data_IF_575146942764
#
_entry.id   IF_575146942764
#
_cell.length_a   1.000
_cell.length_b   1.000
_cell.length_c   1.000
_cell.angle_alpha   90.00
_cell.angle_beta   90.00
_cell.angle_gamma   90.00
#
_symmetry.space_group_name_H-M   'P 1'
#
loop_
_entity.id
_entity.type
_entity.pdbx_description
1 polymer ?
#
# COMPACT_ATOMS: atom_id res chain seq x y z
N UNK A 1 -32.11 -4.24 -5.35
CA UNK A 1 -32.03 -5.22 -5.91
C UNK A 1 -30.84 -6.09 -5.60
N UNK A 2 -30.28 -5.52 -4.85
CA UNK A 2 -28.59 -6.50 -4.19
C UNK A 2 -29.00 -7.76 -3.39
N UNK A 3 -30.39 -7.91 -3.34
CA UNK A 3 -30.26 -8.95 -2.24
C UNK A 3 -30.41 -10.32 -2.78
N UNK A 4 -30.39 -10.24 -3.82
CA UNK A 4 -30.77 -11.94 -4.76
C UNK A 4 -28.94 -12.64 -4.80
N UNK A 5 -27.82 -11.77 -4.91
CA UNK A 5 -26.17 -12.15 -5.19
C UNK A 5 -26.20 -12.68 -3.60
N UNK A 6 -26.70 -12.19 -2.34
CA UNK A 6 -25.66 -13.35 -1.15
C UNK A 6 -26.87 -14.20 -0.77
N UNK A 7 -27.08 -14.90 -1.59
CA UNK A 7 -28.20 -16.30 -1.75
C UNK A 7 -27.04 -17.36 -1.63
N UNK A 8 -26.40 -17.51 -2.24
CA UNK A 8 -25.55 -18.65 -3.40
C UNK A 8 -24.58 -18.97 -2.40
N UNK A 9 -23.66 -18.47 -1.86
CA UNK A 9 -22.03 -18.20 -0.83
C UNK A 9 -22.12 -18.37 0.33
N UNK A 10 -23.32 -18.43 1.21
CA UNK A 10 -22.93 -18.09 2.66
C UNK A 10 -22.55 -19.42 3.40
N UNK A 11 -22.10 -19.17 4.26
CA UNK A 11 -21.11 -20.50 5.41
C UNK A 11 -22.56 -20.97 5.97
N UNK A 12 -22.88 -22.00 5.90
CA UNK A 12 -23.55 -23.04 7.19
C UNK A 12 -24.17 -22.19 8.08
N UNK A 13 -23.28 -21.17 8.95
CA UNK A 13 -23.83 -20.05 10.26
C UNK A 13 -24.47 -19.13 9.13
N UNK A 14 -23.97 -18.58 8.07
CA UNK A 14 -25.00 -17.45 7.42
C UNK A 14 -26.35 -17.85 6.48
N UNK A 15 -26.05 -18.94 6.43
CA UNK A 15 -27.09 -19.80 5.65
C UNK A 15 -28.48 -20.14 6.04
N UNK A 16 -27.65 -20.53 8.08
CA UNK A 16 -28.91 -20.56 8.67
C UNK A 16 -29.69 -19.27 8.93
N UNK A 17 -28.98 -18.48 8.97
CA UNK A 17 -29.25 -17.05 9.43
C UNK A 17 -30.34 -16.05 8.66
N UNK A 18 -30.16 -16.63 7.26
CA UNK A 18 -31.31 -16.29 6.44
C UNK A 18 -32.34 -17.24 6.38
N UNK A 19 -32.17 -18.32 6.16
CA UNK A 19 -33.32 -18.90 6.61
C UNK A 19 -34.29 -19.00 7.60
N UNK A 20 -33.57 -18.47 8.99
CA UNK A 20 -34.75 -18.29 9.88
C UNK A 20 -34.74 -16.28 10.29
N UNK A 21 -36.14 -15.93 10.27
CA UNK A 21 -36.18 -14.68 10.14
C UNK A 21 -36.03 -14.08 11.31
N UNK A 22 -34.71 -13.36 11.53
CA UNK A 22 -34.47 -12.82 12.65
C UNK A 22 -34.58 -10.87 12.40
N UNK A 23 -35.16 -10.41 13.22
CA UNK A 23 -35.35 -9.10 13.71
C UNK A 23 -33.80 -8.71 13.99
N UNK A 24 -34.15 -6.90 12.65
CA UNK A 24 -32.72 -6.11 12.78
C UNK A 24 -32.26 -6.36 14.50
N UNK A 25 -33.12 -6.57 15.45
CA UNK A 25 -32.13 -6.11 16.77
C UNK A 25 -31.59 -7.23 16.85
N UNK A 26 -31.94 -8.72 16.74
CA UNK A 26 -30.98 -9.92 17.14
C UNK A 26 -30.04 -9.76 16.13
N UNK A 27 -29.85 -9.37 15.06
CA UNK A 27 -28.74 -9.61 14.42
C UNK A 27 -27.80 -8.40 14.52
N UNK A 28 -28.26 -7.28 14.68
CA UNK A 28 -27.05 -6.37 15.38
C UNK A 28 -26.45 -6.52 16.99
N UNK A 29 -27.54 -7.38 17.76
CA UNK A 29 -26.77 -8.23 18.79
C UNK A 29 -25.48 -8.98 18.57
N UNK A 30 -26.15 -9.73 17.54
CA UNK A 30 -25.03 -10.50 17.04
C UNK A 30 -23.61 -10.32 16.10
N UNK A 31 -24.03 -9.20 15.66
CA UNK A 31 -22.67 -8.55 14.85
C UNK A 31 -21.52 -7.65 16.11
N UNK A 32 -22.04 -7.42 17.14
CA UNK A 32 -21.45 -6.67 18.17
C UNK A 32 -20.48 -8.13 19.43
N UNK A 33 -21.51 -9.03 19.11
CA UNK A 33 -20.54 -10.12 19.40
C UNK A 33 -19.18 -10.24 18.73
N UNK A 34 -19.83 -10.47 17.32
CA UNK A 34 -18.75 -10.74 16.21
C UNK A 34 -17.63 -10.01 16.55
N UNK A 35 -17.98 -8.70 15.99
CA UNK A 35 -16.67 -7.90 16.52
C UNK A 35 -15.80 -7.61 18.04
N UNK A 36 -16.72 -8.19 18.80
CA UNK A 36 -15.68 -8.34 19.96
C UNK A 36 -15.31 -9.22 20.55
N UNK A 37 -15.63 -10.34 20.02
CA UNK A 37 -14.87 -11.84 19.54
C UNK A 37 -13.86 -11.75 18.75
N UNK A 38 -13.57 -10.95 17.76
CA UNK A 38 -12.58 -10.59 16.51
C UNK A 38 -11.53 -9.07 17.35
N UNK A 39 -12.08 -8.57 18.58
CA UNK A 39 -11.27 -7.65 18.91
C UNK A 39 -11.55 -6.30 18.02
N UNK A 40 -12.47 -6.33 16.87
CA UNK A 40 -12.92 -5.22 16.28
C UNK A 40 -13.78 -4.16 16.55
N UNK A 41 -14.54 -4.36 17.62
CA UNK A 41 -15.32 -3.76 18.88
C UNK A 41 -14.57 -1.90 18.75
N UNK A 42 -13.42 -1.64 19.01
CA UNK A 42 -12.47 -0.44 19.31
C UNK A 42 -12.03 0.20 17.96
N UNK A 43 -11.93 -0.98 16.86
CA UNK A 43 -11.38 -0.35 15.50
C UNK A 43 -12.68 -0.17 14.47
N UNK A 44 -13.41 -0.85 14.10
CA UNK A 44 -14.66 -0.23 13.55
C UNK A 44 -16.31 -0.47 13.92
N UNK A 45 -17.53 -0.08 13.53
CA UNK A 45 -18.64 0.10 14.14
C UNK A 45 -19.20 0.29 12.71
N UNK A 46 -20.69 -0.95 12.56
CA UNK A 46 -21.82 -0.87 11.70
C UNK A 46 -22.98 0.43 11.87
N UNK A 47 -23.44 1.43 11.39
CA UNK A 47 -24.59 2.19 11.22
C UNK A 47 -25.81 1.46 11.95
N UNK A 48 -26.19 2.31 12.86
CA UNK A 48 -27.78 1.25 13.48
C UNK A 48 -28.96 1.42 12.26
N UNK A 49 -28.84 1.84 11.26
CA UNK A 49 -29.54 2.35 10.56
C UNK A 49 -29.63 0.82 9.08
N UNK A 50 -28.16 0.05 9.17
CA UNK A 50 -28.41 -1.28 8.54
C UNK A 50 -29.40 -1.73 8.23
N UNK A 51 -30.22 -1.92 7.33
CA UNK A 51 -31.48 -3.37 7.09
C UNK A 51 -30.97 -4.59 7.23
N UNK A 52 -31.71 -5.41 6.97
CA UNK A 52 -31.71 -6.83 7.30
C UNK A 52 -30.29 -7.71 6.30
N UNK A 53 -30.55 -7.10 5.14
CA UNK A 53 -29.63 -7.46 4.01
C UNK A 53 -28.10 -7.51 4.07
N UNK A 54 -27.92 -6.04 4.53
CA UNK A 54 -26.41 -5.52 5.16
C UNK A 54 -26.39 -5.65 6.61
N UNK A 55 -27.13 -6.39 7.58
CA UNK A 55 -26.39 -6.58 8.55
C UNK A 55 -25.97 -7.92 8.50
N UNK A 56 -26.74 -8.86 7.70
CA UNK A 56 -26.02 -9.94 7.16
C UNK A 56 -24.87 -9.86 6.57
N UNK A 57 -24.62 -9.28 5.59
CA UNK A 57 -23.49 -8.94 4.60
C UNK A 57 -22.65 -8.73 5.78
N UNK A 58 -22.69 -7.32 7.18
CA UNK A 58 -21.88 -7.04 7.83
C UNK A 58 -21.05 -8.44 9.26
N UNK A 59 -21.96 -9.36 9.38
CA UNK A 59 -21.96 -10.48 10.20
C UNK A 59 -20.92 -10.98 9.18
N UNK A 60 -21.01 -11.40 7.99
CA UNK A 60 -20.20 -12.38 7.12
C UNK A 60 -18.92 -11.73 6.78
N UNK A 61 -18.83 -10.52 6.65
CA UNK A 61 -17.42 -9.67 6.86
C UNK A 61 -16.62 -9.92 8.06
N UNK A 62 -17.21 -9.56 9.43
CA UNK A 62 -16.98 -9.55 10.72
C UNK A 62 -16.53 -11.26 10.92
N UNK A 63 -17.59 -11.86 10.76
CA UNK A 63 -17.08 -13.72 11.19
C UNK A 63 -15.82 -14.29 10.03
N UNK A 64 -16.19 -14.16 9.01
CA UNK A 64 -15.79 -14.95 8.14
C UNK A 64 -14.09 -14.34 7.95
N UNK A 65 -13.90 -12.94 7.85
CA UNK A 65 -12.74 -12.55 7.08
C UNK A 65 -11.68 -12.15 7.92
N UNK A 66 -10.65 -12.08 7.55
CA UNK A 66 -9.14 -11.65 8.25
C UNK A 66 -9.30 -10.32 7.82
N UNK A 67 -9.12 -9.24 9.28
CA UNK A 67 -9.50 -8.06 9.43
C UNK A 67 -7.75 -7.19 9.61
N UNK A 68 -7.46 -8.17 10.27
CA UNK A 68 -5.46 -7.46 10.89
C UNK A 68 -4.90 -6.64 9.90
N UNK A 69 -4.67 -6.84 8.73
CA UNK A 69 -3.62 -5.87 7.91
C UNK A 69 -4.22 -4.61 7.86
N UNK A 70 -5.71 -4.56 7.71
CA UNK A 70 -6.81 -3.56 7.92
C UNK A 70 -6.52 -2.39 9.10
N UNK A 71 -6.87 -3.43 9.89
CA UNK A 71 -7.33 -3.23 11.69
C UNK A 71 -5.80 -2.31 11.64
N UNK A 72 -4.91 -2.56 11.46
CA UNK A 72 -3.47 -2.10 11.56
C UNK A 72 -3.70 -1.38 11.18
N UNK A 73 -3.75 -1.04 9.57
CA UNK A 73 -3.50 0.28 8.91
C UNK A 73 -4.63 1.37 9.53
N UNK A 74 -5.99 0.92 10.26
CA UNK A 74 -6.59 1.58 10.78
C UNK A 74 -6.54 2.37 12.03
N UNK A 75 -5.28 1.65 12.70
CA UNK A 75 -5.18 1.87 13.72
C UNK A 75 -3.50 2.41 13.86
N UNK A 76 -2.93 2.45 12.58
CA UNK A 76 -1.55 3.18 12.08
C UNK A 76 -2.08 4.69 12.18
N UNK A 77 -3.48 4.75 11.41
CA UNK A 77 -4.26 6.06 10.69
C UNK A 77 -4.78 6.94 11.58
N UNK A 78 -5.04 6.43 13.00
CA UNK A 78 -5.69 6.70 14.08
C UNK A 78 -4.63 7.12 14.63
N UNK A 79 -3.56 6.77 14.68
CA UNK A 79 -1.89 7.30 15.37
C UNK A 79 -1.99 8.30 14.96
N UNK A 80 -1.64 8.55 13.66
CA UNK A 80 -1.11 9.41 13.10
C UNK A 80 -2.46 11.00 12.77
N UNK A 81 -3.65 10.53 13.43
CA UNK A 81 -4.88 11.50 13.41
C UNK A 81 -5.39 11.30 12.08
N UNK A 82 -5.36 10.53 11.27
CA UNK A 82 -6.24 10.78 9.72
C UNK A 82 -7.26 10.09 9.82
N UNK A 83 -7.67 9.50 11.35
CA UNK A 83 -8.88 8.94 11.40
C UNK A 83 -9.39 8.79 12.72
N UNK A 84 -10.70 8.61 13.04
CA UNK A 84 -11.28 8.69 14.71
C UNK A 84 -11.44 7.15 14.68
N UNK A 85 -11.22 5.91 15.40
CA UNK A 85 -11.73 4.82 15.82
C UNK A 85 -12.93 5.12 17.40
N UNK A 86 -13.80 4.32 16.61
CA UNK A 86 -14.37 3.58 15.57
C UNK A 86 -14.84 3.89 14.23
N UNK A 87 -14.47 3.44 13.03
CA UNK A 87 -15.00 4.29 12.01
C UNK A 87 -16.33 3.82 12.03
N UNK A 88 -17.56 4.23 11.55
CA UNK A 88 -18.34 3.97 11.23
C UNK A 88 -19.35 3.38 10.25
N UNK A 89 -19.08 2.14 9.87
CA UNK A 89 -19.69 1.42 8.34
C UNK A 89 -20.96 2.34 8.25
N UNK A 90 -21.31 2.66 6.87
CA UNK A 90 -22.39 3.19 6.66
C UNK A 90 -23.26 2.54 5.64
N UNK A 91 -24.57 2.39 4.63
CA UNK A 91 -24.94 1.88 3.93
C UNK A 91 -24.38 2.15 2.74
N UNK A 92 -23.06 3.19 2.29
CA UNK A 92 -22.53 3.79 1.06
C UNK A 92 -21.12 2.72 1.21
N UNK A 93 -20.63 2.43 2.31
CA UNK A 93 -19.48 1.66 2.33
C UNK A 93 -19.77 0.17 2.42
N UNK A 94 -20.73 -0.06 2.61
CA UNK A 94 -21.28 -1.11 2.41
C UNK A 94 -22.13 -2.03 1.03
N UNK A 95 -22.00 -1.07 0.28
CA UNK A 95 -22.31 -0.70 -0.83
C UNK A 95 -21.37 -0.93 -1.97
N UNK A 96 -20.15 -0.95 -1.67
CA UNK A 96 -18.80 -0.88 -2.67
C UNK A 96 -19.13 -2.17 -3.58
N UNK A 97 -19.62 -2.77 -2.42
CA UNK A 97 -19.44 -4.36 -2.69
C UNK A 97 -21.20 -4.69 -2.91
N UNK A 98 -21.49 -5.00 -3.98
CA UNK A 98 -23.05 -5.01 -4.21
C UNK A 98 -23.54 -6.34 -3.56
N UNK A 99 -22.97 -7.50 -4.24
CA UNK A 99 -22.47 -8.96 -3.60
C UNK A 99 -21.24 -9.71 -3.20
N UNK A 100 -21.17 -10.59 -2.49
CA UNK A 100 -20.17 -11.15 -2.28
C UNK A 100 -19.56 -12.02 -3.30
N UNK A 101 -19.81 -12.34 -4.68
CA UNK A 101 -18.81 -12.62 -5.57
C UNK A 101 -17.74 -11.31 -6.03
N UNK A 102 -19.00 -10.13 -6.05
CA UNK A 102 -17.99 -9.25 -6.19
C UNK A 102 -16.46 -8.80 -5.49
N UNK A 103 -17.32 -8.79 -3.83
CA UNK A 103 -16.58 -8.69 -2.59
C UNK A 103 -14.92 -9.33 -2.68
N UNK A 104 -15.73 -11.39 -3.47
CA UNK A 104 -14.81 -12.12 -3.88
C UNK A 104 -13.99 -12.26 -5.31
N UNK A 105 -13.91 -11.07 -5.99
CA UNK A 105 -13.25 -11.17 -6.86
C UNK A 105 -11.71 -10.03 -6.95
N UNK A 106 -11.74 -9.71 -5.90
CA UNK A 106 -10.69 -8.74 -5.17
C UNK A 106 -9.95 -9.11 -4.32
N UNK A 107 -8.89 -9.19 -4.17
CA UNK A 107 -8.07 -9.51 -2.96
C UNK A 107 -8.46 -8.93 -1.98
N UNK A 108 -8.96 -9.41 -0.71
CA UNK A 108 -9.33 -9.52 0.64
C UNK A 108 -9.07 -7.85 0.88
N UNK A 109 -7.62 -7.78 1.09
CA UNK A 109 -7.15 -6.72 2.18
C UNK A 109 -7.60 -5.28 0.65
N UNK A 110 -7.56 -5.49 0.00
CA UNK A 110 -8.03 -4.41 -1.51
C UNK A 110 -9.83 -4.04 -1.13
N UNK A 111 -10.49 -5.27 -0.98
CA UNK A 111 -11.64 -5.24 -0.82
C UNK A 111 -11.97 -4.61 0.39
N UNK A 112 -11.45 -4.94 1.45
CA UNK A 112 -11.96 -4.44 2.73
C UNK A 112 -11.45 -3.09 2.62
N UNK A 113 -10.24 -2.69 2.24
CA UNK A 113 -9.82 -1.23 1.85
C UNK A 113 -10.62 -0.40 0.97
N UNK A 114 -11.35 -1.16 -0.08
CA UNK A 114 -12.55 0.00 -0.57
C UNK A 114 -13.73 0.57 0.12
N UNK A 115 -14.04 -0.28 1.41
CA UNK A 115 -14.90 -0.35 2.26
C UNK A 115 -14.91 0.91 3.40
N UNK A 116 -13.27 0.85 3.59
CA UNK A 116 -13.08 1.39 4.84
C UNK A 116 -11.83 2.61 4.47
N UNK A 117 -11.75 2.65 3.44
CA UNK A 117 -10.38 3.47 3.20
C UNK A 117 -10.86 5.12 3.45
N UNK A 118 -11.83 5.34 2.63
CA UNK A 118 -12.57 6.68 2.67
C UNK A 118 -12.60 7.31 4.10
N UNK A 119 -12.25 6.55 5.15
CA UNK A 119 -12.69 7.24 6.57
C UNK A 119 -11.13 7.55 7.22
N UNK A 120 -10.24 7.42 5.97
CA UNK A 120 -9.02 7.42 6.22
C UNK A 120 -8.75 8.93 5.62
N UNK A 121 -8.94 10.17 6.48
CA UNK A 121 -8.32 11.93 5.87
C UNK A 121 -7.08 12.08 6.37
N UNK A 122 -6.21 12.37 4.94
CA UNK A 122 -4.74 12.98 5.60
C UNK A 122 -5.20 14.44 5.32
N UNK A 123 -5.83 15.00 5.06
CA UNK A 123 -6.71 16.68 4.81
C UNK A 123 -5.84 16.97 3.76
N UNK A 124 -6.08 18.74 4.23
CA UNK A 124 -5.12 19.74 2.98
C UNK A 124 -5.47 18.94 0.93
N UNK A 125 -4.49 18.99 1.17
CA UNK A 125 -4.03 18.45 -0.60
C UNK A 125 -4.00 17.31 -0.70
N UNK A 126 -4.15 16.69 0.30
CA UNK A 126 -3.37 15.09 0.57
C UNK A 126 -5.21 14.38 0.33
N UNK A 127 -6.46 14.69 0.42
CA UNK A 127 -7.35 14.31 0.41
C UNK A 127 -7.18 13.12 1.28
N UNK A 128 -8.09 11.85 0.45
CA UNK A 128 -8.84 11.12 1.39
C UNK A 128 -7.96 9.68 1.13
N UNK A 129 -7.76 8.77 1.76
CA UNK A 129 -7.25 7.08 1.31
C UNK A 129 -8.22 6.94 0.48
N UNK A 130 -8.81 6.89 -0.68
CA UNK A 130 -10.08 6.24 -1.28
C UNK A 130 -10.01 5.40 -2.47
N UNK A 131 -9.88 4.06 -2.71
CA UNK A 131 -10.01 3.20 -3.84
C UNK A 131 -11.16 3.07 -4.78
N UNK A 132 -10.44 3.43 -5.73
CA UNK A 132 -11.69 3.47 -6.79
C UNK A 132 -12.12 2.22 -8.14
N UNK A 133 -13.13 2.03 -8.15
CA UNK A 133 -12.92 1.03 -8.93
C UNK A 133 -13.06 1.43 -10.57
N UNK A 134 -11.79 0.58 -11.79
CA UNK A 134 -11.94 0.97 -12.73
C UNK A 134 -12.97 0.39 -13.72
N UNK A 135 -13.49 0.61 -15.07
CA UNK A 135 -14.24 0.05 -15.84
C UNK A 135 -12.58 -0.98 -16.32
N UNK A 136 -13.07 -2.19 -16.29
CA UNK A 136 -12.11 -3.42 -16.99
C UNK A 136 -11.21 -3.99 -15.76
N UNK A 137 -11.89 -3.49 -14.38
CA UNK A 137 -11.58 -4.50 -13.30
C UNK A 137 -10.12 -4.01 -12.42
N UNK A 138 -9.60 -2.81 -12.92
CA UNK A 138 -8.55 -2.41 -12.44
C UNK A 138 -8.97 -1.28 -10.76
N UNK A 139 -7.93 -0.94 -10.49
CA UNK A 139 -8.21 -0.66 -9.19
C UNK A 139 -7.50 1.27 -8.94
N UNK A 140 -7.88 2.06 -8.71
CA UNK A 140 -7.40 3.39 -8.53
C UNK A 140 -7.01 3.98 -6.72
N UNK A 141 -6.12 4.98 -6.70
CA UNK A 141 -6.07 5.30 -5.24
C UNK A 141 -6.17 6.77 -5.12
N UNK A 142 -6.70 7.30 -4.07
CA UNK A 142 -6.63 8.84 -3.96
C UNK A 142 -7.73 9.26 -4.65
N UNK A 143 -7.43 9.31 -6.39
CA UNK A 143 -8.33 10.05 -7.18
C UNK A 143 -9.09 8.84 -8.02
N UNK A 144 -9.64 9.31 -8.67
CA UNK A 144 -10.38 8.22 -10.13
C UNK A 144 -9.78 8.98 -11.33
N UNK A 145 -8.65 9.03 -11.33
CA UNK A 145 -8.17 10.17 -12.39
C UNK A 145 -6.88 9.23 -13.07
N UNK A 146 -6.45 9.25 -14.18
CA UNK A 146 -4.70 9.06 -14.85
C UNK A 146 -3.95 9.00 -13.79
N UNK A 147 -3.00 8.04 -13.85
CA UNK A 147 -1.42 7.88 -13.22
C UNK A 147 -1.94 7.83 -11.61
N UNK A 148 -3.20 7.47 -11.14
CA UNK A 148 -3.22 6.72 -9.79
C UNK A 148 -3.72 5.36 -9.79
N UNK A 149 -3.33 4.37 -10.71
CA UNK A 149 -3.69 3.12 -10.96
C UNK A 149 -2.50 2.47 -9.82
N UNK A 150 -3.29 1.77 -9.32
CA UNK A 150 -2.78 0.22 -8.89
C UNK A 150 -3.15 -0.99 -9.45
N UNK A 151 -1.26 -1.75 -10.11
CA UNK A 151 -1.29 -3.14 -10.53
C UNK A 151 -1.34 -4.02 -9.49
N UNK A 152 -2.48 -4.86 -9.64
CA UNK A 152 -3.24 -5.31 -8.32
C UNK A 152 -2.24 -7.05 -8.56
N UNK A 153 -1.44 -7.54 -7.93
CA UNK A 153 -1.07 -8.69 -8.35
C UNK A 153 0.20 -8.70 -10.16
N UNK A 154 0.74 -7.88 -9.95
CA UNK A 154 1.75 -7.27 -11.04
C UNK A 154 2.58 -8.84 -11.25
N UNK A 155 2.87 -8.84 -12.49
CA UNK A 155 3.74 -10.01 -13.01
C UNK A 155 5.29 -9.61 -12.97
N UNK A 156 5.74 -10.39 -11.66
CA UNK A 156 7.04 -10.38 -11.29
C UNK A 156 8.25 -11.00 -11.76
N UNK A 157 9.60 -10.58 -11.98
CA UNK A 157 10.63 -11.25 -12.75
C UNK A 157 10.69 -12.45 -11.86
N UNK A 158 11.08 -13.43 -12.51
CA UNK A 158 11.58 -14.86 -11.66
C UNK A 158 12.37 -14.63 -10.28
N UNK A 159 13.43 -13.96 -10.63
CA UNK A 159 14.17 -14.00 -9.44
C UNK A 159 13.70 -12.68 -8.29
N UNK A 160 12.48 -12.23 -8.55
CA UNK A 160 12.61 -11.37 -7.59
C UNK A 160 11.94 -11.77 -5.65
N UNK A 161 12.39 -10.90 -5.28
CA UNK A 161 12.41 -11.26 -3.85
C UNK A 161 11.44 -11.65 -3.13
N UNK A 162 9.82 -10.93 -3.38
CA UNK A 162 8.30 -11.29 -3.13
C UNK A 162 8.04 -12.40 -3.10
N UNK A 163 8.37 -13.16 -4.59
CA UNK A 163 8.10 -14.29 -4.91
C UNK A 163 7.57 -15.36 -3.97
N UNK A 164 8.75 -15.81 -2.79
CA UNK A 164 8.56 -16.78 -2.06
C UNK A 164 7.57 -16.55 -1.16
N UNK A 165 7.07 -15.06 -0.85
CA UNK A 165 6.83 -14.39 0.28
C UNK A 165 4.87 -13.74 -0.29
N UNK A 166 4.43 -13.93 -1.73
CA UNK A 166 3.15 -13.66 -2.23
C UNK A 166 2.18 -14.56 -1.58
N UNK A 167 0.98 -13.63 -0.40
CA UNK A 167 -0.34 -13.84 -0.18
C UNK A 167 -1.61 -13.52 -1.16
N UNK A 168 -2.27 -14.70 -2.23
CA UNK A 168 -2.90 -14.35 -2.45
C UNK A 168 -4.37 -13.15 -2.12
N UNK A 169 -4.74 -13.53 -0.66
CA UNK A 169 -5.39 -12.43 -0.57
C UNK A 169 -5.13 -10.81 0.09
N UNK A 170 -3.72 -10.92 -0.48
CA UNK A 170 -2.82 -9.84 -0.04
C UNK A 170 -1.66 -9.48 -0.91
N UNK A 171 -1.87 -9.49 -2.28
CA UNK A 171 -0.74 -9.53 -3.17
C UNK A 171 0.01 -8.23 -3.56
N UNK A 172 1.31 -8.58 -4.22
CA UNK A 172 1.99 -7.55 -4.00
C UNK A 172 0.97 -6.24 -5.06
N UNK A 173 1.67 -4.84 -5.01
CA UNK A 173 0.65 -3.48 -5.88
C UNK A 173 1.82 -3.24 -6.05
N UNK A 174 1.98 -3.00 -7.49
CA UNK A 174 2.88 -1.84 -8.18
C UNK A 174 2.43 -0.24 -8.71
N UNK A 175 2.65 0.56 -8.04
CA UNK A 175 2.35 1.81 -8.45
C UNK A 175 3.49 3.15 -8.44
N UNK A 176 2.61 3.79 -8.98
CA UNK A 176 3.85 5.02 -9.69
C UNK A 176 3.04 6.49 -8.54
N UNK A 177 2.39 5.95 -7.61
CA UNK A 177 2.03 6.88 -7.01
C UNK A 177 2.70 7.88 -5.70
N UNK A 178 3.71 9.03 -5.51
CA UNK A 178 3.85 9.43 -4.64
C UNK A 178 3.50 10.67 -4.06
N UNK A 179 4.42 10.76 -3.09
CA UNK A 179 4.05 12.22 -2.20
C UNK A 179 4.82 13.35 -2.87
N UNK A 180 4.81 14.38 -3.46
CA UNK A 180 5.44 15.14 -4.01
C UNK A 180 4.74 16.88 -3.52
N UNK A 181 5.53 17.94 -3.71
CA UNK A 181 5.11 19.35 -3.21
C UNK A 181 3.87 19.19 -2.31
N UNK A 182 3.62 18.60 -1.30
CA UNK A 182 2.42 18.45 0.02
C UNK A 182 1.15 17.44 -0.83
N UNK A 183 1.24 17.08 -2.36
CA UNK A 183 0.12 15.74 -2.47
C UNK A 183 0.74 14.91 -3.08
N UNK A 184 -0.57 14.20 -3.77
CA UNK A 184 -0.18 12.52 -4.22
C UNK A 184 -0.47 12.97 -5.54
N UNK A 185 0.72 12.67 -6.54
CA UNK A 185 1.27 12.87 -7.44
C UNK A 185 1.63 11.35 -8.19
N UNK A 186 0.73 11.46 -9.64
CA UNK A 186 1.79 10.22 -10.49
C UNK A 186 3.27 10.86 -10.69
N UNK A 187 4.05 10.16 -10.12
CA UNK A 187 5.80 9.99 -10.58
C UNK A 187 6.04 9.22 -11.35
N UNK A 188 7.18 9.37 -11.92
CA UNK A 188 8.03 8.51 -12.84
C UNK A 188 8.81 7.80 -12.20
N UNK A 189 8.82 7.63 -11.20
CA UNK A 189 9.28 6.44 -10.11
C UNK A 189 8.15 5.25 -9.95
N UNK A 190 8.07 4.01 -10.22
CA UNK A 190 7.32 3.09 -9.88
C UNK A 190 7.89 2.21 -8.77
N UNK A 191 7.26 2.35 -7.80
CA UNK A 191 7.35 1.42 -6.27
C UNK A 191 6.34 0.02 -6.58
N UNK A 192 7.08 -1.31 -6.52
CA UNK A 192 6.18 -2.33 -6.43
C UNK A 192 6.66 -2.47 -4.69
N UNK A 193 5.25 -2.29 -4.29
CA UNK A 193 5.06 -3.21 -2.49
C UNK A 193 4.75 -4.17 -2.38
N UNK A 194 5.58 -4.87 -1.48
CA UNK A 194 5.33 -6.44 -1.17
C UNK A 194 4.13 -7.55 -0.81
N UNK A 195 3.17 -6.16 -0.43
CA UNK A 195 1.74 -6.30 -0.75
C UNK A 195 1.05 -5.50 -0.72
N UNK A 196 -0.54 -5.61 -0.68
CA UNK A 196 -1.79 -4.56 -0.82
C UNK A 196 -1.10 -3.78 0.64
N UNK A 197 -0.96 -4.69 1.79
CA UNK A 197 -1.37 -3.97 3.37
C UNK A 197 0.22 -3.29 3.31
N UNK A 198 1.08 -3.78 2.62
CA UNK A 198 2.43 -2.45 2.41
C UNK A 198 2.12 -1.54 1.83
N UNK A 199 1.85 -1.50 0.74
CA UNK A 199 1.25 -0.23 0.21
C UNK A 199 0.14 0.38 1.06
N UNK A 200 -1.01 0.26 1.78
CA UNK A 200 -1.47 0.85 2.55
C UNK A 200 -0.96 1.39 3.46
N UNK A 201 -0.23 0.86 3.93
CA UNK A 201 0.82 1.13 5.36
C UNK A 201 2.22 2.28 5.08
N UNK A 202 2.67 1.75 4.24
CA UNK A 202 3.50 2.56 3.88
C UNK A 202 2.79 4.18 3.36
N UNK A 203 1.83 3.95 2.70
CA UNK A 203 1.32 5.48 2.40
C UNK A 203 0.31 6.24 3.64
N UNK A 204 -0.05 5.82 4.39
CA UNK A 204 -0.11 6.15 6.03
C UNK A 204 0.93 6.94 6.84
N UNK A 205 1.96 5.86 6.75
CA UNK A 205 3.39 6.23 6.89
C UNK A 205 4.04 7.55 6.79
N UNK A 206 3.58 8.07 5.24
CA UNK A 206 4.65 9.03 4.63
C UNK A 206 3.86 9.95 4.78
N UNK A 207 2.10 9.81 4.66
CA UNK A 207 1.52 11.73 4.87
C UNK A 207 1.98 12.24 6.19
N UNK A 208 1.98 13.49 6.37
CA UNK A 208 2.01 14.39 7.15
C UNK A 208 3.86 14.26 7.49
N UNK A 209 3.71 15.81 8.65
CA UNK A 209 5.36 16.47 9.16
C UNK A 209 6.22 15.43 10.23
N UNK A 210 7.28 15.08 10.13
CA UNK A 210 8.36 14.19 11.06
C UNK A 210 9.78 14.62 10.95
N UNK A 211 9.79 14.57 12.44
CA UNK A 211 11.67 14.53 12.26
C UNK A 211 12.21 12.73 11.85
N UNK A 212 13.27 13.64 10.82
CA UNK A 212 14.12 12.32 10.21
C UNK A 212 15.69 12.50 10.76
N UNK A 213 16.14 11.40 11.00
CA UNK A 213 18.09 11.41 10.98
C UNK A 213 18.42 11.79 9.74
N UNK A 214 19.85 12.43 9.55
CA UNK A 214 20.29 11.97 8.08
C UNK A 214 20.62 10.72 8.18
N UNK A 215 20.45 10.12 6.88
CA UNK A 215 21.30 8.82 6.76
C UNK A 215 22.39 7.88 6.78
N UNK A 216 22.36 6.99 7.61
CA UNK A 216 23.72 6.55 8.32
C UNK A 216 24.22 5.02 7.37
N UNK A 217 25.43 5.02 6.68
CA UNK A 217 25.25 3.81 5.91
C UNK A 217 26.34 2.78 6.49
N UNK A 218 25.63 1.72 6.79
CA UNK A 218 26.55 0.90 7.95
C UNK A 218 26.49 -0.49 7.01
N UNK A 219 27.80 -1.61 6.91
CA UNK A 219 28.16 -1.96 7.04
C UNK A 219 26.76 -3.82 7.06
N UNK A 220 25.92 -4.79 6.51
CA UNK A 220 25.30 -5.25 6.32
C UNK A 220 25.52 -6.74 7.70
N UNK A 221 26.99 -6.75 7.39
CA UNK A 221 27.38 -8.00 7.95
C UNK A 221 27.86 -7.30 9.41
N UNK A 222 28.37 -6.03 9.37
CA UNK A 222 28.59 -5.52 10.35
C UNK A 222 27.94 -5.79 11.65
N UNK A 223 28.95 -5.39 13.23
CA UNK A 223 27.74 -5.56 14.26
C UNK A 223 26.94 -7.23 15.04
N UNK A 224 27.49 -8.33 14.29
CA UNK A 224 27.15 -9.29 14.24
C UNK A 224 25.60 -10.27 13.20
N UNK A 225 25.53 -9.21 12.32
CA UNK A 225 24.85 -9.04 10.81
C UNK A 225 23.62 -8.63 11.51
N UNK A 226 23.14 -8.10 12.27
CA UNK A 226 21.45 -7.77 12.54
C UNK A 226 20.72 -7.20 10.79
N UNK A 227 21.79 -6.22 10.86
CA UNK A 227 20.99 -6.00 9.17
C UNK A 227 20.64 -6.50 8.48
N UNK A 228 21.61 -7.40 8.40
CA UNK A 228 21.43 -8.91 7.60
C UNK A 228 20.40 -9.78 7.52
N UNK A 229 20.56 -10.00 8.85
CA UNK A 229 19.08 -10.40 9.25
C UNK A 229 17.97 -9.98 8.88
N UNK A 230 17.79 -8.44 9.18
CA UNK A 230 16.47 -7.60 9.36
C UNK A 230 15.99 -7.64 7.95
N UNK A 231 16.56 -7.74 6.70
CA UNK A 231 16.53 -7.77 5.65
C UNK A 231 16.59 -9.05 4.68
N UNK A 232 16.87 -10.06 5.29
CA UNK A 232 16.07 -11.40 4.99
C UNK A 232 14.95 -11.93 5.78
N UNK A 233 14.49 -11.81 6.35
CA UNK A 233 13.45 -11.65 6.90
C UNK A 233 11.79 -11.75 6.20
N UNK A 234 10.95 -12.56 6.14
CA UNK A 234 9.52 -11.90 4.97
C UNK A 234 9.18 -10.95 5.26
N UNK A 235 8.42 -10.10 4.72
CA UNK A 235 8.16 -8.73 4.30
C UNK A 235 6.62 -8.00 4.84
N UNK A 236 6.03 -9.88 5.19
CA UNK A 236 4.84 -9.91 6.11
C UNK A 236 4.69 -10.42 7.67
N UNK A 237 5.74 -10.48 8.08
CA UNK A 237 6.11 -10.69 9.57
C UNK A 237 6.97 -10.05 10.32
N UNK A 238 6.64 -9.31 10.82
CA UNK A 238 7.26 -7.54 11.45
C UNK A 238 8.30 -8.66 12.43
N UNK A 239 9.65 -8.09 12.64
CA UNK A 239 10.92 -8.90 13.31
C UNK A 239 10.19 -8.51 14.99
N UNK A 240 11.13 -9.14 15.86
CA UNK A 240 11.16 -9.12 17.09
C UNK A 240 10.93 -8.11 17.44
N UNK A 241 10.34 -6.79 18.23
CA UNK A 241 10.23 -5.45 18.78
C UNK A 241 9.75 -4.32 17.61
N UNK A 242 9.33 -4.95 16.56
CA UNK A 242 8.47 -4.41 15.53
C UNK A 242 7.42 -4.64 15.46
N UNK A 243 6.46 -3.18 15.54
CA UNK A 243 4.73 -4.11 15.24
C UNK A 243 4.48 -4.41 13.90
N UNK A 244 4.98 -3.54 13.27
CA UNK A 244 4.72 -4.06 11.42
C UNK A 244 5.75 -3.63 10.88
N UNK A 245 5.73 -4.11 9.42
CA UNK A 245 6.74 -4.15 9.05
C UNK A 245 6.26 -4.00 7.73
N UNK A 246 7.05 -3.24 6.42
CA UNK A 246 6.34 -2.50 5.08
C UNK A 246 7.64 -2.83 4.20
N UNK A 247 7.93 -3.47 3.35
CA UNK A 247 8.42 -3.57 2.31
C UNK A 247 8.57 -3.24 0.75
N UNK A 248 8.67 -2.31 0.31
CA UNK A 248 8.98 -2.00 -1.12
C UNK A 248 9.79 -2.33 -1.82
N UNK A 249 9.57 -1.99 -3.18
CA UNK A 249 11.43 -2.08 -4.44
C UNK A 249 10.74 -0.98 -5.60
N UNK A 250 11.90 -0.30 -6.03
CA UNK A 250 12.33 0.28 -6.97
C UNK A 250 12.78 -0.31 -8.08
N UNK A 251 12.22 -1.55 -8.83
CA UNK A 251 12.39 -2.00 -9.96
C UNK A 251 12.88 -1.29 -11.52
N UNK A 252 12.60 -0.09 -11.67
CA UNK A 252 13.07 0.96 -12.46
C UNK A 252 14.43 1.36 -12.16
N UNK A 253 14.66 1.84 -10.92
CA UNK A 253 16.76 1.90 -11.19
C UNK A 253 17.17 1.17 -11.32
N UNK A 254 18.56 1.32 -12.04
CA UNK A 254 19.41 0.79 -12.28
C UNK A 254 20.84 0.62 -11.20
N UNK A 255 20.76 0.57 -10.23
CA UNK A 255 20.32 -0.92 -9.55
C UNK A 255 19.01 -0.87 -8.48
N UNK A 256 18.06 -1.85 -8.29
CA UNK A 256 17.21 -1.84 -8.23
C UNK A 256 17.43 -1.46 -6.61
N UNK A 257 16.16 -0.69 -5.91
CA UNK A 257 16.44 0.22 -4.84
C UNK A 257 15.13 -1.11 -3.96
N UNK A 258 15.81 -1.22 -3.02
CA UNK A 258 14.78 -1.56 -1.46
C UNK A 258 14.74 -0.92 -0.49
N UNK A 259 13.44 -1.17 -0.14
CA UNK A 259 12.88 -0.16 1.08
C UNK A 259 12.59 -1.36 2.08
N UNK A 260 13.02 -1.25 3.34
CA UNK A 260 12.30 -1.47 4.67
C UNK A 260 11.84 -0.82 5.52
N UNK A 261 10.89 -0.58 6.29
CA UNK A 261 10.16 -0.18 7.07
C UNK A 261 9.74 -0.87 8.26
N UNK A 262 10.47 -0.01 9.69
CA UNK A 262 10.08 -1.41 10.89
C UNK A 262 9.18 -0.34 11.32
N UNK A 263 8.12 -0.66 11.95
CA UNK A 263 7.71 0.36 12.88
C UNK A 263 8.09 -0.28 14.34
N UNK A 264 8.50 0.79 15.21
CA UNK A 264 9.14 0.83 16.39
C UNK A 264 7.97 0.15 17.50
N UNK A 265 6.98 1.44 17.45
CA UNK A 265 6.15 1.80 18.05
C UNK A 265 4.86 0.99 17.81
N UNK A 266 4.58 0.71 19.60
CA UNK A 266 2.98 -0.23 19.55
C UNK A 266 2.14 1.06 18.98
N UNK A 267 0.81 0.40 18.22
CA UNK A 267 -0.61 1.21 17.59
C UNK A 267 -1.02 1.86 18.77
N UNK A 268 -0.74 1.97 19.72
CA UNK A 268 -1.65 2.62 21.25
C UNK A 268 -0.11 3.81 22.14
N UNK A 269 0.65 3.87 21.43
CA UNK A 269 1.84 4.78 21.39
C UNK A 269 1.53 6.38 20.71
N UNK A 270 1.60 7.39 21.63
CA UNK A 270 1.50 8.05 21.41
C UNK A 270 1.79 8.95 20.23
N UNK A 271 2.69 8.36 19.58
CA UNK A 271 3.55 8.77 18.63
C UNK A 271 4.30 7.65 18.09
N UNK A 272 4.33 7.99 16.11
CA UNK A 272 5.21 6.83 15.21
C UNK A 272 6.75 7.20 15.28
N UNK A 273 6.99 5.60 14.93
CA UNK A 273 8.67 5.88 15.04
C UNK A 273 8.61 4.66 14.05
N UNK A 274 9.77 5.14 12.98
CA UNK A 274 9.94 3.49 12.33
C UNK A 274 11.53 3.77 11.77
N UNK A 275 12.24 2.61 11.87
CA UNK A 275 13.60 2.43 11.08
C UNK A 275 13.32 2.56 9.80
N UNK A 276 13.85 2.93 8.81
CA UNK A 276 14.11 3.23 7.25
C UNK A 276 15.50 2.35 7.26
N UNK A 277 14.88 1.19 6.55
CA UNK A 277 16.24 0.65 5.64
C UNK A 277 16.34 0.32 4.08
N UNK A 278 17.55 0.90 3.47
CA UNK A 278 17.46 1.12 2.14
C UNK A 278 18.47 0.48 1.43
N UNK A 279 18.50 -0.67 0.58
CA UNK A 279 19.62 -1.29 0.11
C UNK A 279 19.53 -1.36 -1.61
N UNK A 280 20.50 -1.47 -2.31
CA UNK A 280 20.86 -1.27 -3.46
C UNK A 280 21.08 -2.91 -4.01
N UNK A 281 20.76 -3.77 -4.86
CA UNK A 281 20.79 -4.95 -5.29
C UNK A 281 21.99 -5.13 -5.85
N UNK A 282 22.83 -4.54 -6.48
CA UNK A 282 24.14 -4.99 -6.98
C UNK A 282 24.91 -4.50 -5.89
N UNK A 283 25.33 -5.73 -4.91
CA UNK A 283 26.56 -6.05 -4.50
C UNK A 283 27.33 -5.36 -3.40
N UNK A 284 26.58 -4.23 -2.91
CA UNK A 284 27.09 -3.26 -1.91
C UNK A 284 26.72 -4.25 -0.97
N UNK A 285 27.54 -4.36 0.48
CA UNK A 285 27.41 -4.92 1.87
C UNK A 285 26.77 -3.34 2.19
N UNK A 286 26.85 -2.23 2.01
CA UNK A 286 25.99 -1.20 2.67
C UNK A 286 24.68 -1.11 2.40
N UNK A 287 24.11 -0.67 3.60
CA UNK A 287 22.47 -0.59 4.05
C UNK A 287 22.31 0.72 4.66
N UNK A 288 21.38 2.15 3.97
CA UNK A 288 21.70 2.99 4.73
C UNK A 288 19.93 2.78 5.66
N UNK A 289 20.39 3.40 6.84
CA UNK A 289 19.75 3.27 7.98
C UNK A 289 19.42 4.67 8.63
N UNK A 290 17.98 4.65 8.34
CA UNK A 290 17.56 6.58 8.77
C UNK A 290 16.20 6.11 9.87
N UNK A 291 16.16 6.70 10.77
CA UNK A 291 14.67 6.66 11.41
C UNK A 291 14.07 8.36 11.57
N UNK A 292 12.77 8.08 11.45
CA UNK A 292 11.46 9.05 11.12
C UNK A 292 10.73 8.77 12.45
N UNK A 293 10.32 9.92 12.87
CA UNK A 293 9.37 9.86 13.98
C UNK A 293 8.01 11.23 14.03
N UNK A 294 7.26 11.31 14.82
CA UNK A 294 6.48 12.17 15.33
C UNK A 294 6.62 12.49 16.63
N UNK A 295 7.15 11.79 17.39
CA UNK A 295 7.47 12.45 18.92
C UNK A 295 8.28 13.63 18.73
N UNK A 296 7.01 14.47 19.65
CA UNK A 296 7.37 15.87 19.61
C UNK A 296 9.00 16.82 19.86
N UNK A 297 9.65 17.12 19.59
CA UNK A 297 11.02 17.81 19.78
C UNK A 297 10.92 18.59 21.19
N UNK A 298 11.92 17.77 21.70
CA UNK A 298 12.37 18.47 22.83
C UNK A 298 14.17 19.49 22.62
N UNK A 299 14.71 20.23 23.43
CA UNK A 299 15.45 21.11 23.84
C UNK A 299 15.79 22.04 22.32
N UNK A 300 16.66 22.23 21.77
CA UNK A 300 17.46 22.93 21.03
C UNK A 300 17.43 22.32 19.62
N UNK A 301 17.18 23.35 18.18
CA UNK A 301 17.04 22.23 17.17
C UNK A 301 18.26 22.31 16.29
N UNK A 302 19.67 22.44 17.37
CA UNK A 302 20.87 21.94 16.87
C UNK A 302 21.13 20.74 17.73
N UNK A 303 20.65 20.39 18.64
CA UNK A 303 20.84 19.48 19.71
C UNK A 303 20.92 17.85 18.63
N UNK A 304 20.97 17.04 18.96
CA UNK A 304 21.88 15.29 18.56
C UNK A 304 20.10 14.54 18.66
N UNK A 305 19.80 14.28 17.61
CA UNK A 305 18.67 13.20 17.46
C UNK A 305 18.34 12.52 19.07
N UNK A 306 18.61 12.05 19.60
CA UNK A 306 18.44 11.57 20.80
C UNK A 306 18.19 12.23 21.65
N UNK A 307 18.19 13.49 22.00
CA UNK A 307 18.48 14.39 22.80
C UNK A 307 16.74 14.94 22.59
N UNK A 308 16.81 16.00 21.07
CA UNK A 308 15.31 15.81 20.63
C UNK A 308 14.69 14.98 20.85
N UNK A 309 14.68 13.61 20.32
CA UNK A 309 13.58 12.32 20.79
C UNK A 309 14.12 11.23 21.68
N UNK A 310 13.74 11.95 22.78
CA UNK A 310 14.19 10.88 23.88
C UNK A 310 13.42 9.38 24.27
N UNK A 311 12.33 9.59 23.80
CA UNK A 311 11.99 8.08 23.44
C UNK A 311 11.95 7.15 22.28
N UNK A 312 11.98 7.77 21.14
CA UNK A 312 12.12 7.48 20.03
C UNK A 312 13.98 6.64 20.52
N UNK A 313 14.68 7.35 20.52
CA UNK A 313 16.32 6.70 20.67
C UNK A 313 16.60 5.61 21.04
N UNK A 314 16.20 5.44 22.14
CA UNK A 314 16.23 3.78 23.20
C UNK A 314 15.35 2.53 22.56
N UNK A 315 14.15 2.73 21.45
CA UNK A 315 13.85 2.13 21.01
C UNK A 315 14.48 1.23 19.51
N UNK A 316 15.35 2.07 18.89
CA UNK A 316 16.15 2.20 17.94
C UNK A 316 17.73 1.17 18.27
N UNK A 317 17.95 1.32 19.19
CA UNK A 317 18.85 0.63 19.90
C UNK A 317 18.43 -1.01 20.67
N UNK A 318 17.23 -0.18 20.29
CA UNK A 318 16.27 -1.76 21.16
C UNK A 318 16.64 -3.19 19.71
N UNK A 319 15.95 -2.30 18.33
CA UNK A 319 16.22 -3.47 17.43
C UNK A 319 18.07 -3.59 16.62
N UNK A 320 18.35 -2.29 16.05
CA UNK A 320 19.43 -2.53 15.52
C UNK A 320 21.05 -2.64 16.52
N UNK A 321 20.37 -2.89 17.54
CA UNK A 321 21.58 -2.31 18.80
C UNK A 321 22.63 -1.28 18.90
N UNK A 322 23.13 -1.50 20.11
CA UNK A 322 23.76 -0.17 20.29
C UNK A 322 24.84 1.16 19.50
N UNK A 323 25.20 -0.08 18.39
CA UNK A 323 26.96 0.18 17.97
C UNK A 323 25.83 1.12 16.06
N UNK A 324 25.22 0.84 15.86
CA UNK A 324 24.06 1.24 14.72
C UNK A 324 23.79 2.03 14.62
N UNK A 325 23.15 2.25 16.45
CA UNK A 325 21.53 3.16 17.03
C UNK A 325 22.57 4.29 17.47
N UNK A 326 23.99 4.26 17.39
CA UNK A 326 24.70 5.16 18.24
C UNK A 326 24.88 6.21 16.73
N UNK A 327 25.24 5.16 15.54
CA UNK A 327 25.46 6.09 14.39
C UNK A 327 24.38 6.91 13.96
N UNK A 328 22.96 6.24 14.40
CA UNK A 328 21.84 6.77 13.63
C UNK A 328 21.30 8.10 14.37
N UNK A 329 21.14 8.19 15.94
CA UNK A 329 20.44 9.19 16.89
C UNK A 329 22.08 9.76 17.03
N UNK A 330 23.04 10.03 16.88
CA UNK A 330 24.13 11.20 17.38
C UNK A 330 24.34 12.21 16.29
N UNK A 331 23.70 11.81 15.64
CA UNK A 331 23.78 12.99 14.51
C UNK A 331 22.52 13.85 14.76
N UNK A 332 22.74 15.10 14.41
CA UNK A 332 22.07 16.48 14.35
C UNK A 332 20.27 16.00 13.70
N UNK A 333 19.69 16.19 14.13
CA UNK A 333 18.03 16.21 13.33
C UNK A 333 17.88 16.38 12.26
N UNK A 334 17.43 15.72 10.70
CA UNK A 334 17.61 17.15 9.99
C UNK A 334 16.20 17.97 9.91
N UNK A 335 16.97 18.97 9.52
CA UNK A 335 14.68 19.69 9.45
C UNK A 335 14.54 19.73 7.98
N UNK A 336 13.62 18.71 7.84
CA UNK A 336 12.62 18.96 6.86
C UNK A 336 12.48 20.51 6.30
N UNK A 337 12.93 21.78 6.26
CA UNK A 337 12.39 22.86 5.82
C UNK A 337 11.38 22.74 4.87
N UNK A 338 10.06 22.62 5.21
CA UNK A 338 9.18 22.71 4.28
C UNK A 338 9.51 24.00 3.38
N UNK A 339 10.03 23.92 2.44
CA UNK A 339 10.01 25.00 1.20
C UNK A 339 8.39 24.98 1.08
N UNK A 340 8.14 26.38 1.89
CA UNK A 340 7.39 27.29 0.91
C UNK A 340 7.44 27.48 -0.56
N UNK A 341 7.18 26.98 -1.11
CA UNK A 341 7.21 27.15 -2.44
C UNK A 341 6.75 28.41 -3.10
N UNK A 342 7.40 29.52 -2.16
CA UNK A 342 7.37 30.78 -3.01
C UNK A 342 8.04 30.57 -3.76
N UNK A 343 7.60 30.95 -5.43
CA UNK A 343 8.21 31.01 -6.45
C UNK A 343 8.94 32.17 -6.63
N UNK A 344 10.38 31.48 -6.73
CA UNK A 344 11.90 32.43 -7.24
C UNK A 344 11.37 32.16 -8.91
N UNK A 345 10.37 32.99 -9.33
CA UNK A 345 10.29 33.54 -11.06
C UNK A 345 11.75 33.62 -11.33
N UNK A 346 12.89 32.78 -11.14
CA UNK A 346 13.87 33.40 -11.79
C UNK A 346 13.73 33.52 -13.43
N UNK A 347 13.23 35.12 -13.53
CA UNK A 347 13.30 35.67 -14.82
C UNK A 347 14.70 36.48 -15.01
N UNK A 348 15.50 35.27 -15.46
CA UNK A 348 16.79 35.41 -16.36
C UNK A 348 16.31 35.58 -17.88
N UNK A 349 16.36 36.83 -18.34
CA UNK A 349 16.31 37.74 -19.60
C UNK A 349 17.97 37.19 -19.59
N UNK A 350 18.06 36.28 -20.83
CA UNK A 350 18.90 35.72 -22.08
C UNK A 350 18.76 36.21 -23.45
N UNK A 351 18.45 37.38 -23.90
CA UNK A 351 18.53 37.65 -24.93
C UNK A 351 20.23 36.67 -25.45
N UNK A 352 20.17 36.05 -26.48
CA UNK A 352 21.31 35.70 -27.61
C UNK A 352 20.49 35.50 -28.54
N UNK A 353 20.42 36.62 -29.43
CA UNK A 353 20.66 36.69 -30.89
C UNK A 353 22.00 35.71 -31.24
N UNK A 354 21.81 34.57 -32.28
CA UNK A 354 22.86 34.26 -32.99
C UNK A 354 22.28 33.37 -34.20
N UNK A 355 21.68 34.50 -35.46
CA UNK A 355 21.57 34.34 -36.63
C UNK A 355 23.02 33.57 -37.35
N UNK A 356 23.32 32.45 -37.66
CA UNK A 356 24.07 31.98 -38.68
C UNK A 356 23.23 30.77 -39.59
N UNK A 357 22.61 31.06 -40.91
CA UNK A 357 22.55 30.48 -41.69
C UNK A 357 23.59 29.02 -42.47
N UNK A 358 22.48 28.27 -42.66
CA UNK A 358 23.64 27.08 -43.32
C UNK A 358 22.15 26.44 -44.55
N UNK A 359 22.21 27.25 -45.77
CA UNK A 359 21.59 26.44 -46.55
C UNK A 359 22.52 25.16 -46.90
N UNK A 360 21.73 24.13 -47.10
CA UNK A 360 21.95 23.09 -47.77
C UNK A 360 20.60 22.38 -48.31
N UNK A 361 20.54 22.80 -50.14
CA UNK A 361 19.82 22.26 -51.11
C UNK A 361 20.42 20.84 -51.36
N UNK A 362 19.51 20.01 -51.41
CA UNK A 362 19.90 18.35 -51.46
C UNK A 362 18.79 17.86 -51.84
N UNK A 363 18.66 18.34 -53.39
CA UNK A 363 17.74 17.52 -54.75
C UNK A 363 17.54 16.27 -54.28
N UNK A 364 16.40 15.59 -54.55
CA UNK A 364 15.76 14.16 -54.36
C UNK A 364 14.87 13.96 -55.22
N UNK A 365 14.38 13.77 -56.65
CA UNK A 365 13.56 13.31 -57.00
C UNK A 365 13.39 11.79 -57.14
N UNK A 366 12.00 11.38 -56.80
CA UNK A 366 11.59 9.70 -56.86
C UNK A 366 10.41 9.31 -56.75
N UNK A 367 9.52 9.43 -57.81
CA UNK A 367 8.08 9.31 -58.10
C UNK A 367 8.25 7.85 -58.09
N UNK A 368 7.00 7.37 -57.62
CA UNK A 368 6.58 5.75 -57.34
C UNK A 368 5.08 5.49 -56.89
N UNK A 369 4.02 5.90 -58.28
CA UNK A 369 2.63 5.32 -58.48
C UNK A 369 2.63 4.06 -58.11
N UNK A 370 1.46 2.92 -57.35
CA UNK A 370 0.69 2.19 -57.57
C UNK A 370 0.22 1.46 -56.72
N UNK A 371 -0.90 1.78 -56.40
CA UNK A 371 -2.07 0.84 -56.98
C UNK A 371 -2.06 -1.10 -56.61
N UNK A 372 -3.08 -1.38 -55.84
CA UNK A 372 -3.60 -2.62 -56.09
C UNK A 372 -3.82 -3.25 -54.82
N UNK A 373 -4.67 -3.13 -54.25
CA UNK A 373 -5.83 -4.74 -54.19
C UNK A 373 -5.71 -5.54 -53.24
N UNK A 374 -6.59 -5.67 -52.15
CA UNK A 374 -7.65 -6.72 -51.95
C UNK A 374 -7.13 -8.52 -51.68
N UNK A 375 -7.88 -8.71 -50.73
CA UNK A 375 -8.06 -9.75 -50.55
C UNK A 375 -7.33 -10.82 -50.23
N UNK A 376 -7.04 -11.85 -49.45
CA UNK A 376 -8.51 -13.03 -48.72
C UNK A 376 -8.33 -13.77 -47.75
N UNK A 377 -9.35 -14.21 -47.17
CA UNK A 377 -9.48 -14.91 -46.05
C UNK A 377 -8.95 -16.23 -46.36
N UNK A 378 -8.65 -17.04 -45.21
CA UNK A 378 -8.72 -18.46 -45.35
C UNK A 378 -8.37 -18.79 -44.04
N UNK A 379 -9.20 -18.77 -42.83
CA UNK A 379 -9.25 -20.30 -42.56
C UNK A 379 -8.43 -21.21 -41.74
N UNK A 380 -8.99 -22.09 -40.57
CA UNK A 380 -8.76 -22.36 -38.97
C UNK A 380 -9.29 -23.38 -38.12
N UNK A 381 -10.46 -23.71 -39.03
CA UNK A 381 -11.18 -24.18 -38.15
C UNK A 381 -10.55 -25.54 -37.79
N UNK A 382 -10.80 -26.82 -36.79
CA UNK A 382 -10.98 -27.91 -36.25
C UNK A 382 -9.45 -28.48 -35.78
N UNK A 383 -10.20 -28.81 -34.42
CA UNK A 383 -9.50 -29.87 -34.17
C UNK A 383 -10.50 -30.37 -33.13
N UNK A 384 -11.72 -30.33 -32.64
CA UNK A 384 -12.55 -30.92 -32.20
C UNK A 384 -12.40 -32.95 -32.13
N UNK A 385 -11.91 -33.33 -30.96
CA UNK A 385 -12.21 -34.77 -30.29
C UNK A 385 -11.28 -35.21 -29.45
N UNK A 386 -11.53 -35.92 -28.31
CA UNK A 386 -11.45 -36.78 -27.69
C UNK A 386 -10.35 -37.27 -26.71
N UNK A 387 -10.46 -37.21 -25.33
CA UNK A 387 -10.31 -37.71 -24.45
C UNK A 387 -11.12 -38.41 -23.32
N UNK A 388 -12.26 -38.92 -23.64
CA UNK A 388 -13.14 -39.61 -22.12
C UNK A 388 -12.77 -40.93 -22.08
N UNK A 389 -11.66 -41.15 -21.14
CA UNK A 389 -11.41 -42.70 -20.47
C UNK A 389 -10.63 -42.04 -19.71
N UNK A 390 -10.70 -42.90 -18.28
CA UNK A 390 -10.98 -43.91 -17.77
C UNK A 390 -11.56 -43.42 -16.27
N UNK A 391 -12.47 -44.76 -16.04
CA UNK A 391 -13.08 -45.44 -14.49
C UNK A 391 -12.84 -47.09 -14.94
N UNK A 392 -12.13 -46.76 -13.32
CA UNK A 392 -12.08 -48.60 -13.08
C UNK A 392 -10.78 -49.30 -13.75
N UNK A 393 -10.01 -49.62 -13.18
CA UNK A 393 -10.13 -50.95 -12.43
C UNK A 393 -8.48 -50.82 -11.80
N UNK A 394 -8.19 -50.56 -9.77
CA UNK A 394 -8.19 -52.02 -9.54
C UNK A 394 -7.58 -51.74 -8.12
N UNK A 395 -8.23 -52.43 -7.23
CA UNK A 395 -8.03 -53.08 -6.15
C UNK A 395 -8.33 -52.26 -4.94
#
# INVERSE_FOLDING_TARGET
MCAAGWRSAASATARFLWEVDFSAAVLSSRLNRCLAAKGLHAIIAFDAQLDRPLLLKAIWLVDTQQWTEVANALQLARQRGFCQLPITLAVADMQRHDSKQAYLADARVIALWKMVGRHVNFGGNYGRFELFDQPGGGVRAFKDEPGFELDINPPLPPAHPYHPHTINDNPPVRSSIDLQGGSWTASDDVLTDASASAFIMRTIMRAGNWGATPWAYVDRHAHGGVLDGLLNHSPHQPPDRCTAVVASRDDDNGPPVEFRILQLTPFDSPFVADIILITWAHGTNSVTVGVVTDEPPVGDASDAFKDRRPSTAPLVGGLVGSTIANMVVNQQEEVTDEEEGAGEDSDDDDDSDSDEDLDGEGDGHGDGQQQLQEEEEEEGEGVEREAKRRRVEES
#
